data_IF_483206081240
#
_entry.id   IF_483206081240
#
_cell.length_a   1.000
_cell.length_b   1.000
_cell.length_c   1.000
_cell.angle_alpha   90.00
_cell.angle_beta   90.00
_cell.angle_gamma   90.00
#
_symmetry.space_group_name_H-M   'P 1'
#
loop_
_entity.id
_entity.type
_entity.pdbx_description
1 polymer ?
#
# COMPACT_ATOMS: atom_id res chain seq x y z
N UNK A 1 -23.08 5.28 -48.68
CA UNK A 1 -22.99 5.93 -46.79
C UNK A 1 -21.72 5.28 -46.31
N UNK A 2 -20.52 5.78 -46.21
CA UNK A 2 -19.81 5.32 -45.54
C UNK A 2 -19.57 5.09 -44.14
N UNK A 3 -19.04 3.50 -43.64
CA UNK A 3 -19.64 3.36 -42.42
C UNK A 3 -18.62 3.39 -41.58
N UNK A 4 -18.56 4.86 -41.04
CA UNK A 4 -17.65 4.84 -39.95
C UNK A 4 -17.42 4.19 -38.72
N UNK A 5 -16.32 3.75 -38.97
CA UNK A 5 -15.87 2.39 -37.59
C UNK A 5 -16.18 3.29 -36.02
N UNK A 6 -17.06 2.36 -35.11
CA UNK A 6 -17.52 3.04 -34.14
C UNK A 6 -16.20 3.94 -33.23
N UNK A 7 -16.48 4.65 -32.43
CA UNK A 7 -15.48 5.56 -31.77
C UNK A 7 -14.17 4.96 -30.76
N UNK A 8 -14.88 3.39 -30.43
CA UNK A 8 -14.33 2.84 -29.25
C UNK A 8 -13.41 1.20 -30.14
N UNK A 9 -13.42 1.29 -31.59
CA UNK A 9 -13.29 0.98 -32.43
C UNK A 9 -11.43 0.14 -32.49
N UNK A 10 -11.21 1.01 -31.53
CA UNK A 10 -9.46 1.27 -31.75
C UNK A 10 -8.40 0.11 -31.05
N UNK A 11 -7.44 -0.08 -31.28
CA UNK A 11 -6.82 -1.42 -30.56
C UNK A 11 -7.06 -1.16 -29.26
N UNK A 12 -7.08 -2.93 -28.51
CA UNK A 12 -7.47 -2.73 -27.38
C UNK A 12 -6.28 -3.59 -26.66
N UNK A 13 -5.68 -2.94 -24.62
CA UNK A 13 -5.33 -3.52 -24.08
C UNK A 13 -3.80 -2.97 -24.25
N UNK A 14 -3.47 -2.84 -23.40
CA UNK A 14 -1.76 -1.78 -23.00
C UNK A 14 -0.72 -1.80 -23.91
N UNK A 15 -0.48 -3.57 -24.33
CA UNK A 15 0.58 -3.68 -25.55
C UNK A 15 0.14 -3.01 -26.92
N UNK A 16 -1.09 -3.10 -27.16
CA UNK A 16 -1.54 -2.82 -28.64
C UNK A 16 -1.63 -0.94 -28.64
N UNK A 17 -1.98 -0.69 -27.28
CA UNK A 17 -2.23 0.84 -27.28
C UNK A 17 -0.46 1.24 -27.37
N UNK A 18 0.30 0.61 -26.89
CA UNK A 18 1.61 1.75 -26.77
C UNK A 18 2.23 1.24 -28.24
N UNK A 19 2.01 -0.24 -28.62
CA UNK A 19 2.14 -0.42 -30.29
C UNK A 19 2.10 0.73 -31.36
N UNK A 20 0.58 0.95 -30.76
CA UNK A 20 -0.12 2.30 -32.06
C UNK A 20 0.76 3.44 -31.83
N UNK A 21 1.04 3.85 -30.28
CA UNK A 21 1.90 5.25 -30.06
C UNK A 21 3.11 5.36 -31.19
N UNK A 22 3.78 3.94 -30.98
CA UNK A 22 4.88 3.90 -31.73
C UNK A 22 5.13 3.64 -32.99
N UNK A 23 3.90 2.88 -33.47
CA UNK A 23 3.48 3.15 -35.12
C UNK A 23 3.14 4.48 -35.79
N UNK A 24 2.83 5.38 -34.80
CA UNK A 24 2.11 6.41 -35.22
C UNK A 24 3.21 7.77 -35.77
N UNK A 25 2.75 7.64 -36.44
CA UNK A 25 3.17 9.38 -37.39
C UNK A 25 3.15 10.63 -36.41
N UNK A 26 2.39 10.34 -35.57
CA UNK A 26 1.89 11.74 -34.97
C UNK A 26 2.50 11.83 -33.75
N UNK A 27 1.98 10.57 -32.65
CA UNK A 27 2.76 10.30 -31.57
C UNK A 27 4.08 10.01 -31.35
N UNK A 28 4.97 9.41 -31.96
CA UNK A 28 6.15 8.68 -31.86
C UNK A 28 6.87 10.05 -32.40
N UNK A 29 6.90 10.85 -33.40
CA UNK A 29 7.06 12.61 -33.29
C UNK A 29 7.51 13.22 -32.26
N UNK A 30 6.46 12.68 -31.39
CA UNK A 30 6.30 13.80 -30.13
C UNK A 30 7.03 13.04 -28.80
N UNK A 31 7.49 11.73 -28.91
CA UNK A 31 8.38 10.99 -27.73
C UNK A 31 10.27 11.42 -28.43
N UNK A 32 10.77 11.84 -27.17
CA UNK A 32 11.96 12.65 -27.45
C UNK A 32 12.76 11.57 -26.70
N UNK A 33 12.42 10.75 -25.76
CA UNK A 33 12.82 9.89 -24.82
C UNK A 33 12.03 8.47 -24.92
N UNK A 34 12.35 7.34 -25.45
CA UNK A 34 12.06 6.03 -24.74
C UNK A 34 13.17 4.94 -23.85
N UNK A 35 12.32 5.03 -22.57
CA UNK A 35 13.23 3.94 -22.13
C UNK A 35 12.25 2.88 -21.53
N UNK A 36 12.84 2.01 -22.38
CA UNK A 36 12.12 0.32 -21.69
C UNK A 36 12.60 -0.07 -20.22
N UNK A 37 12.29 -0.11 -19.45
CA UNK A 37 12.74 -0.47 -18.27
C UNK A 37 12.38 -2.45 -18.35
N UNK A 38 13.49 -3.03 -18.47
CA UNK A 38 13.15 -4.67 -18.90
C UNK A 38 12.66 -4.80 -17.34
N UNK A 39 11.70 -5.88 -17.72
CA UNK A 39 11.47 -6.57 -16.62
C UNK A 39 12.68 -7.15 -15.92
N UNK A 40 12.86 -6.86 -14.88
CA UNK A 40 13.58 -7.08 -13.97
C UNK A 40 13.45 -8.64 -13.40
N UNK A 41 14.18 -9.86 -13.02
CA UNK A 41 13.30 -10.75 -12.09
C UNK A 41 12.82 -9.70 -11.17
N UNK A 42 11.20 -10.22 -10.92
CA UNK A 42 10.86 -9.49 -10.17
C UNK A 42 11.62 -9.96 -8.72
N UNK A 43 11.89 -9.38 -7.89
CA UNK A 43 12.92 -9.31 -6.72
C UNK A 43 11.37 -9.12 -5.76
N UNK A 44 11.05 -10.49 -5.37
CA UNK A 44 10.01 -10.61 -4.47
C UNK A 44 10.50 -10.30 -2.96
N UNK A 45 10.34 -8.96 -2.65
CA UNK A 45 10.72 -9.13 -0.99
C UNK A 45 10.27 -9.91 -0.60
N UNK A 46 11.42 -10.75 -0.08
CA UNK A 46 11.16 -12.15 0.46
C UNK A 46 10.04 -12.01 1.50
N UNK A 47 9.59 -13.29 1.83
CA UNK A 47 8.61 -13.51 3.06
C UNK A 47 9.70 -13.53 4.36
N UNK A 48 8.93 -12.71 5.40
CA UNK A 48 9.74 -12.86 6.96
C UNK A 48 8.60 -13.17 7.41
N UNK A 49 9.37 -13.78 8.36
CA UNK A 49 8.35 -14.52 9.79
C UNK A 49 9.00 -13.45 11.03
N UNK A 50 7.85 -13.25 11.75
CA UNK A 50 8.31 -12.54 13.07
C UNK A 50 9.26 -13.39 14.77
N UNK A 51 9.91 -12.48 15.20
CA UNK A 51 10.59 -13.12 16.15
C UNK A 51 9.21 -13.61 16.99
N UNK A 52 7.93 -13.54 17.31
CA UNK A 52 6.95 -13.67 17.78
C UNK A 52 5.40 -13.24 17.07
N UNK A 53 4.22 -14.20 17.14
CA UNK A 53 3.38 -14.12 16.41
C UNK A 53 2.76 -12.91 17.01
N UNK A 54 1.95 -12.23 16.07
CA UNK A 54 0.99 -11.18 16.25
C UNK A 54 -0.45 -11.74 17.32
N UNK A 55 -0.91 -11.37 18.00
CA UNK A 55 -2.47 -11.37 18.70
C UNK A 55 -3.16 -11.78 17.60
N UNK A 56 -3.67 -13.47 18.16
CA UNK A 56 -4.59 -13.71 17.26
C UNK A 56 -5.58 -12.85 16.30
N UNK A 57 -6.46 -11.93 17.23
CA UNK A 57 -7.33 -11.07 16.48
C UNK A 57 -6.64 -10.22 14.80
N UNK A 58 -5.31 -9.91 14.88
CA UNK A 58 -4.50 -9.30 14.47
C UNK A 58 -4.41 -10.14 13.15
N UNK A 59 -4.23 -11.44 13.70
CA UNK A 59 -3.63 -12.59 12.50
C UNK A 59 -5.11 -12.76 11.65
N UNK A 60 -5.99 -13.27 11.95
CA UNK A 60 -6.97 -13.35 11.43
C UNK A 60 -8.13 -11.96 10.59
N UNK A 61 -7.84 -11.35 10.88
CA UNK A 61 -7.58 -9.90 10.46
C UNK A 61 -6.95 -9.57 8.82
N UNK A 62 -5.77 -9.76 9.10
CA UNK A 62 -4.92 -9.95 8.00
C UNK A 62 -5.47 -10.67 6.53
N UNK A 63 -5.55 -12.07 7.29
CA UNK A 63 -5.97 -13.34 6.57
C UNK A 63 -7.55 -13.03 5.58
N UNK A 64 -8.19 -12.66 6.51
CA UNK A 64 -9.54 -11.92 6.05
C UNK A 64 -9.17 -11.22 4.52
N UNK A 65 -8.04 -9.56 4.82
CA UNK A 65 -7.96 -8.97 3.58
C UNK A 65 -6.55 -9.98 2.70
N UNK A 66 -6.30 -11.00 2.61
CA UNK A 66 -5.94 -11.91 1.57
C UNK A 66 -4.22 -11.67 2.14
N UNK A 67 -3.87 -11.52 3.73
CA UNK A 67 -2.43 -11.08 3.77
C UNK A 67 -2.12 -11.99 4.56
N UNK A 68 -1.82 -13.47 4.06
CA UNK A 68 -1.31 -14.65 5.03
C UNK A 68 0.17 -14.91 5.31
N UNK A 69 0.98 -13.56 4.85
CA UNK A 69 2.30 -13.47 4.90
C UNK A 69 3.01 -12.39 4.73
N UNK A 70 4.08 -12.15 5.90
CA UNK A 70 4.59 -10.87 5.96
C UNK A 70 5.81 -10.45 5.00
N UNK A 71 5.90 -9.47 4.19
CA UNK A 71 6.94 -9.40 3.52
C UNK A 71 8.44 -9.13 4.38
N UNK A 72 9.67 -9.75 3.84
CA UNK A 72 10.24 -9.57 4.99
C UNK A 72 11.11 -8.07 5.85
N UNK A 73 10.22 -7.11 5.11
CA UNK A 73 10.85 -5.27 5.18
C UNK A 73 9.62 -5.33 6.34
N UNK A 74 8.73 -5.95 6.43
CA UNK A 74 7.13 -5.80 7.30
C UNK A 74 7.58 -6.42 8.68
N UNK A 75 8.30 -7.66 8.48
CA UNK A 75 8.91 -8.35 9.93
C UNK A 75 9.25 -7.51 10.63
N UNK A 76 10.74 -7.50 9.97
CA UNK A 76 12.12 -7.20 10.56
C UNK A 76 11.83 -5.61 11.14
N UNK A 77 10.80 -4.24 10.54
CA UNK A 77 9.92 -3.30 11.11
C UNK A 77 9.20 -3.40 11.91
N UNK A 78 8.48 -4.40 12.40
CA UNK A 78 7.68 -4.70 13.57
C UNK A 78 8.65 -5.39 14.27
N UNK A 79 9.46 -6.78 14.11
CA UNK A 79 10.18 -7.00 15.17
C UNK A 79 11.42 -5.73 15.76
N UNK A 80 11.79 -5.03 15.25
CA UNK A 80 12.50 -3.64 15.58
C UNK A 80 11.42 -2.61 16.85
N UNK A 81 10.12 -2.57 15.86
CA UNK A 81 9.46 -1.39 16.53
C UNK A 81 9.11 -2.45 17.96
N UNK A 82 8.73 -3.34 18.12
CA UNK A 82 8.16 -4.05 19.50
C UNK A 82 10.19 -4.23 20.49
N UNK A 83 11.04 -4.03 19.91
CA UNK A 83 12.50 -3.79 21.03
C UNK A 83 12.59 -1.96 20.71
N UNK A 84 11.79 -1.28 20.82
CA UNK A 84 11.39 -0.17 20.83
C UNK A 84 12.57 0.95 20.28
N UNK A 85 12.67 0.30 19.26
CA UNK A 85 13.84 0.70 17.93
C UNK A 85 13.15 1.53 17.16
N UNK A 86 13.72 2.82 16.73
CA UNK A 86 13.04 3.87 15.90
C UNK A 86 13.35 3.73 14.22
N UNK A 87 12.52 3.15 13.61
CA UNK A 87 12.87 2.33 12.04
C UNK A 87 12.69 3.30 11.09
N UNK A 88 13.27 3.26 9.87
CA UNK A 88 13.08 4.34 9.01
C UNK A 88 12.71 3.67 7.25
N UNK A 89 11.37 3.57 6.58
CA UNK A 89 11.32 2.46 5.85
C UNK A 89 11.33 2.71 4.29
N UNK A 90 12.53 2.10 3.44
CA UNK A 90 12.72 2.68 2.35
C UNK A 90 12.09 1.99 1.36
N UNK A 91 11.44 2.02 1.45
CA UNK A 91 10.72 0.76 -0.07
C UNK A 91 9.68 0.83 -1.04
N UNK A 92 9.70 0.38 -2.12
CA UNK A 92 8.88 1.30 -3.35
C UNK A 92 7.20 1.54 -3.20
N UNK A 93 7.20 2.24 -3.96
CA UNK A 93 5.15 2.62 -3.90
C UNK A 93 4.52 1.38 -4.02
N UNK A 94 3.29 1.05 -3.12
CA UNK A 94 2.81 -0.65 -3.27
C UNK A 94 3.14 -1.88 -3.14
N UNK A 95 4.12 -1.60 -2.10
CA UNK A 95 5.13 -2.75 -1.50
C UNK A 95 4.40 -3.24 -0.09
N UNK A 96 3.41 -2.13 0.32
CA UNK A 96 2.89 -2.69 1.32
C UNK A 96 3.27 -1.83 2.80
N UNK A 97 3.97 -1.02 3.13
CA UNK A 97 4.77 0.12 3.85
C UNK A 97 3.96 0.08 5.56
N UNK A 98 2.38 0.38 4.98
CA UNK A 98 1.49 0.82 5.57
C UNK A 98 1.49 -0.19 7.01
N UNK A 99 1.24 -2.02 6.26
CA UNK A 99 1.68 -2.74 7.42
C UNK A 99 2.57 -2.86 8.55
N UNK A 100 4.03 -1.97 8.40
CA UNK A 100 4.93 -2.18 9.04
C UNK A 100 4.79 -1.00 10.14
N UNK A 101 4.06 0.03 10.38
CA UNK A 101 3.88 0.80 11.19
C UNK A 101 2.13 0.95 11.73
N UNK A 102 1.59 -0.01 11.20
CA UNK A 102 -0.08 -0.12 11.16
C UNK A 102 0.12 -1.14 12.39
N UNK A 103 0.66 -2.63 12.66
CA UNK A 103 0.70 -4.05 12.75
C UNK A 103 1.23 -3.42 13.95
N UNK A 104 2.05 -2.41 14.92
CA UNK A 104 2.83 -2.31 15.87
C UNK A 104 2.43 -1.69 16.95
N UNK A 105 1.88 -0.71 16.31
CA UNK A 105 0.63 0.45 16.78
C UNK A 105 -0.70 -0.47 17.60
N UNK A 106 -1.42 -1.30 16.46
CA UNK A 106 -1.99 -1.77 16.71
C UNK A 106 -2.28 -3.14 18.12
N UNK A 107 -1.35 -3.43 17.90
CA UNK A 107 -0.65 -4.85 18.61
C UNK A 107 -0.39 -4.07 19.97
N UNK A 108 0.45 -2.73 20.19
CA UNK A 108 0.29 -2.06 21.03
C UNK A 108 -1.07 -1.36 21.84
N UNK A 109 -2.13 -1.25 20.99
CA UNK A 109 -3.78 -0.84 20.91
C UNK A 109 -4.11 -1.96 21.97
N UNK A 110 -4.12 -2.94 21.43
CA UNK A 110 -4.64 -4.22 21.43
C UNK A 110 -4.17 -4.94 23.25
N UNK A 111 -2.79 -4.56 23.59
CA UNK A 111 -2.02 -4.66 24.48
C UNK A 111 -3.08 -3.72 25.60
N UNK A 112 -2.43 -2.38 25.55
CA UNK A 112 -3.60 -1.25 25.93
C UNK A 112 -4.38 -0.35 25.61
N UNK A 113 -5.40 -0.43 25.83
CA UNK A 113 -6.39 0.63 25.50
C UNK A 113 -6.06 2.09 25.77
N UNK A 114 -5.22 2.58 26.42
CA UNK A 114 -4.85 3.75 26.69
C UNK A 114 -3.90 4.14 26.19
N UNK A 115 -3.18 3.31 25.26
CA UNK A 115 -1.69 3.57 24.56
C UNK A 115 -2.56 4.48 23.61
N UNK A 116 -1.89 5.52 22.53
CA UNK A 116 -2.02 6.37 22.00
C UNK A 116 -1.04 6.46 20.20
N UNK A 117 -0.90 6.73 19.58
CA UNK A 117 -0.37 7.08 18.18
C UNK A 117 -0.56 8.00 17.85
N UNK A 118 0.57 8.85 17.50
CA UNK A 118 0.59 10.32 16.54
C UNK A 118 0.81 9.59 14.78
N UNK A 119 -0.12 9.59 14.06
CA UNK A 119 0.04 9.71 12.35
C UNK A 119 0.09 11.40 12.06
N UNK A 120 1.63 11.46 11.38
CA UNK A 120 1.81 12.36 10.76
C UNK A 120 2.00 12.16 8.96
N UNK A 121 1.32 13.20 8.14
CA UNK A 121 1.17 13.03 7.10
C UNK A 121 1.00 14.44 5.99
N UNK A 122 1.94 14.36 5.31
CA UNK A 122 1.67 15.85 4.19
C UNK A 122 1.07 16.16 3.35
N UNK A 123 -0.26 15.60 3.48
CA UNK A 123 -1.83 15.93 2.64
C UNK A 123 -2.62 15.74 3.77
N UNK A 124 -3.60 16.06 3.50
CA UNK A 124 -4.98 15.81 4.05
C UNK A 124 -5.92 14.41 3.67
N UNK A 125 -5.71 14.73 1.97
CA UNK A 125 -6.12 13.08 1.38
C UNK A 125 -5.40 11.58 1.54
N UNK A 126 -4.18 12.12 2.13
CA UNK A 126 -3.09 10.81 2.58
C UNK A 126 -3.61 10.45 3.92
N UNK A 127 -3.82 11.59 5.17
CA UNK A 127 -4.10 11.30 5.98
C UNK A 127 -5.65 10.47 5.77
N UNK A 128 -6.92 10.99 5.24
CA UNK A 128 -8.25 10.15 5.44
C UNK A 128 -8.14 8.78 4.66
N UNK A 129 -6.94 8.38 3.44
CA UNK A 129 -6.91 7.09 2.88
C UNK A 129 -5.92 6.54 4.16
N UNK A 130 -5.17 6.85 5.11
CA UNK A 130 -4.48 6.30 6.41
C UNK A 130 -5.09 5.81 7.30
N UNK A 131 -6.26 6.98 7.79
CA UNK A 131 -7.20 6.91 8.80
C UNK A 131 -8.40 5.55 8.37
N UNK A 132 -9.03 5.41 7.26
CA UNK A 132 -9.59 4.62 6.71
C UNK A 132 -8.92 2.72 6.55
N UNK A 133 -7.61 2.93 6.25
CA UNK A 133 -6.69 1.25 6.29
C UNK A 133 -6.66 1.56 7.65
N UNK A 134 -6.84 2.19 8.43
CA UNK A 134 -5.99 1.44 10.10
C UNK A 134 -7.63 1.32 10.94
N UNK A 135 -9.15 1.77 10.64
CA UNK A 135 -9.99 2.00 11.10
C UNK A 135 -10.71 0.15 10.39
N UNK A 136 -10.52 0.43 8.97
CA UNK A 136 -10.44 -1.00 8.92
C UNK A 136 -9.75 -2.58 9.41
N UNK A 137 -8.55 -2.26 9.34
CA UNK A 137 -7.56 -3.29 10.38
C UNK A 137 -7.78 -3.22 11.84
N UNK A 138 -8.69 -2.64 12.44
CA UNK A 138 -8.56 -2.50 13.51
C UNK A 138 -9.89 -2.77 14.13
N UNK A 139 -11.15 -2.63 12.90
CA UNK A 139 -12.37 -3.75 13.29
C UNK A 139 -12.32 -5.06 12.74
N UNK A 140 -11.72 -5.35 11.93
CA UNK A 140 -11.16 -6.83 11.15
C UNK A 140 -10.82 -7.16 12.52
N UNK A 141 -9.76 -6.46 13.63
CA UNK A 141 -9.08 -7.24 14.57
C UNK A 141 -10.36 -7.31 15.96
N UNK A 142 -11.60 -6.56 15.25
CA UNK A 142 -12.00 -6.21 16.94
C UNK A 142 -11.88 -5.32 17.57
N UNK A 143 -10.83 -4.75 17.35
CA UNK A 143 -10.46 -3.44 18.67
C UNK A 143 -11.25 -2.14 18.40
N UNK A 144 -11.93 -2.10 19.99
CA UNK A 144 -12.61 -0.77 20.09
C UNK A 144 -11.41 0.17 19.80
N UNK A 145 -10.65 0.77 18.45
CA UNK A 145 -9.59 1.70 18.26
C UNK A 145 -10.05 3.02 17.75
N UNK A 146 -10.21 4.14 18.41
CA UNK A 146 -10.60 5.57 17.87
C UNK A 146 -9.51 6.14 17.11
N UNK A 147 -9.27 5.93 15.49
CA UNK A 147 -8.55 6.52 15.00
C UNK A 147 -9.72 8.01 14.30
N UNK A 148 -8.94 9.02 14.13
CA UNK A 148 -9.17 10.30 14.01
C UNK A 148 -8.52 11.41 13.10
N UNK A 149 -8.87 11.87 11.95
CA UNK A 149 -7.94 13.00 11.55
C UNK A 149 -8.46 14.04 12.11
N UNK A 150 -7.30 14.99 12.61
CA UNK A 150 -7.18 15.95 13.26
C UNK A 150 -6.41 16.81 12.24
N UNK A 151 -6.85 17.58 11.07
CA UNK A 151 -6.54 18.52 10.60
C UNK A 151 -7.22 20.10 10.05
N UNK A 152 -7.15 21.25 9.35
CA UNK A 152 -7.92 22.26 9.09
C UNK A 152 -9.11 22.03 8.76
N UNK A 153 -9.59 21.33 8.45
CA UNK A 153 -10.78 21.13 8.31
C UNK A 153 -11.87 20.18 9.46
N UNK A 154 -11.06 19.57 10.17
CA UNK A 154 -11.50 18.95 11.85
C UNK A 154 -12.31 20.52 12.47
N UNK A 155 -14.16 20.49 12.73
CA UNK A 155 -14.57 21.72 12.92
C UNK A 155 -13.97 21.90 14.85
#
# INVERSE_FOLDING_TARGET
MSDKPAPWSHPRGVAQVVQSWRDSGKVQRCLAVERLIERGNAQHVGFGDLERPLPEPLIRALEERGVTRLYSHQAQAIDAARKGRHVVIATPTASGKSLCFHLPVLEELARDPSARALYLYPTKALSRDQEHGVRELAHAAELEVGAMVYDGDTP
#
